data_IF_724766040375
#
_entry.id   IF_724766040375
#
_cell.length_a   1.000
_cell.length_b   1.000
_cell.length_c   1.000
_cell.angle_alpha   90.00
_cell.angle_beta   90.00
_cell.angle_gamma   90.00
#
_symmetry.space_group_name_H-M   'P 1'
#
loop_
_entity.id
_entity.type
_entity.pdbx_description
1 polymer ?
#
# COMPACT_ATOMS: atom_id res chain seq x y z
N UNK A 1 20.23 -8.16 1.27
CA UNK A 1 19.31 -8.25 2.61
C UNK A 1 18.08 -7.36 2.85
N UNK A 2 17.20 -8.49 2.37
CA UNK A 2 16.00 -7.39 2.24
C UNK A 2 15.34 -7.41 3.44
N UNK A 3 14.88 -6.27 4.07
CA UNK A 3 13.83 -5.68 4.72
C UNK A 3 12.74 -5.99 4.84
N UNK A 4 12.08 -6.69 5.33
CA UNK A 4 10.60 -6.83 4.83
C UNK A 4 9.81 -5.74 6.11
N UNK A 5 9.35 -4.53 6.18
CA UNK A 5 8.76 -3.61 7.13
C UNK A 5 7.49 -4.02 7.12
N UNK A 6 7.29 -4.43 8.55
CA UNK A 6 5.53 -4.90 8.29
C UNK A 6 4.56 -3.86 9.16
N UNK A 7 5.13 -2.86 8.83
CA UNK A 7 4.71 -1.16 9.61
C UNK A 7 3.43 -1.45 9.13
N UNK A 8 2.20 -0.88 10.02
CA UNK A 8 0.45 -0.42 9.56
C UNK A 8 1.12 1.04 8.44
N UNK A 9 -0.22 1.31 8.05
CA UNK A 9 -0.31 2.55 7.02
C UNK A 9 -0.51 4.25 8.36
N UNK A 10 0.53 4.95 9.06
CA UNK A 10 0.06 5.95 9.84
C UNK A 10 -0.38 6.91 8.81
N UNK A 11 -1.27 7.63 8.78
CA UNK A 11 -1.76 8.75 7.92
C UNK A 11 -1.99 10.40 8.87
N UNK A 12 -0.45 10.41 9.47
CA UNK A 12 0.38 11.71 9.86
C UNK A 12 1.85 11.67 9.74
N UNK A 13 1.90 12.78 9.10
CA UNK A 13 3.68 12.85 8.76
C UNK A 13 4.33 12.39 8.12
N UNK A 14 4.94 12.27 6.77
CA UNK A 14 6.25 11.83 6.21
C UNK A 14 6.84 10.57 6.37
N UNK A 15 6.39 9.51 7.18
CA UNK A 15 7.30 8.01 7.92
C UNK A 15 6.94 6.76 7.47
N UNK A 16 7.30 6.64 6.09
CA UNK A 16 7.19 5.41 5.28
C UNK A 16 6.36 5.53 3.91
N UNK A 17 7.02 6.41 2.87
CA UNK A 17 7.88 5.26 2.12
C UNK A 17 6.79 5.16 0.41
N UNK A 18 6.03 4.67 0.46
CA UNK A 18 5.44 4.57 -1.00
C UNK A 18 4.92 5.59 -1.82
N UNK A 19 5.93 5.84 -2.77
CA UNK A 19 5.43 6.69 -3.92
C UNK A 19 4.89 6.34 -4.71
N UNK A 20 4.34 6.89 -5.92
CA UNK A 20 3.16 7.02 -6.89
C UNK A 20 4.10 5.67 -7.67
N UNK A 21 3.65 4.62 -8.10
CA UNK A 21 4.07 3.36 -9.09
C UNK A 21 4.54 2.36 -8.34
N UNK A 22 5.25 2.26 -6.94
CA UNK A 22 5.73 1.13 -5.87
C UNK A 22 4.77 0.38 -5.93
N UNK A 23 5.31 -1.14 -5.56
CA UNK A 23 4.31 -2.07 -5.58
C UNK A 23 4.42 -2.18 -4.22
N UNK A 24 3.50 -2.98 -3.92
CA UNK A 24 3.08 -3.31 -2.34
C UNK A 24 2.24 -4.18 -2.36
N UNK A 25 2.02 -5.06 -1.17
CA UNK A 25 0.90 -5.87 -0.49
C UNK A 25 0.19 -5.08 0.75
N UNK A 26 -0.90 -5.47 0.46
CA UNK A 26 -2.08 -5.14 1.51
C UNK A 26 -2.16 -6.34 2.23
N UNK A 27 -2.44 -6.15 3.57
CA UNK A 27 -3.09 -7.75 4.28
C UNK A 27 -4.36 -7.26 3.92
N UNK A 28 -5.29 -7.93 4.09
CA UNK A 28 -6.65 -8.03 4.10
C UNK A 28 -7.48 -8.88 3.63
N UNK A 29 -8.63 -9.27 4.92
CA UNK A 29 -9.16 -10.81 4.66
C UNK A 29 -8.87 -11.92 5.00
N UNK A 30 -7.21 -11.52 5.74
CA UNK A 30 -6.40 -12.65 5.82
C UNK A 30 -5.35 -13.12 5.20
N UNK A 31 -5.46 -12.31 4.01
CA UNK A 31 -5.05 -12.50 2.76
C UNK A 31 -3.96 -11.42 2.26
N UNK A 32 -2.92 -11.33 1.50
CA UNK A 32 -2.13 -10.26 1.08
C UNK A 32 -2.79 -10.13 -0.49
N UNK A 33 -3.36 -8.33 -0.65
CA UNK A 33 -3.40 -8.07 -1.91
C UNK A 33 -2.59 -7.33 -2.58
N UNK A 34 -1.81 -7.54 -3.82
CA UNK A 34 -0.46 -6.93 -4.97
C UNK A 34 -1.44 -6.21 -5.46
N UNK A 35 -0.39 -4.91 -5.78
CA UNK A 35 -0.94 -3.83 -6.44
C UNK A 35 0.26 -2.82 -6.60
N UNK A 36 -0.02 -1.78 -7.38
CA UNK A 36 0.62 -0.57 -7.12
C UNK A 36 0.11 0.71 -6.59
N UNK A 37 1.07 1.56 -6.10
CA UNK A 37 0.45 2.71 -5.45
C UNK A 37 0.27 3.84 -6.16
N UNK A 38 -1.01 4.19 -5.64
CA UNK A 38 -1.17 5.70 -7.05
C UNK A 38 -1.96 6.36 -5.85
N UNK A 39 -2.51 7.77 -6.47
CA UNK A 39 -3.10 8.97 -6.15
C UNK A 39 -3.57 9.58 -6.76
N UNK A 40 -4.91 9.89 -6.85
CA UNK A 40 -5.67 11.00 -7.36
C UNK A 40 -6.11 11.69 -6.26
N UNK A 41 -7.55 12.73 -7.25
CA UNK A 41 -8.12 13.59 -6.40
C UNK A 41 -8.74 13.52 -5.15
N UNK A 42 -8.85 11.88 -4.68
CA UNK A 42 -9.62 11.54 -3.59
C UNK A 42 -8.42 11.02 -2.86
N UNK A 43 -7.02 10.45 -2.71
CA UNK A 43 -5.83 10.48 -1.96
C UNK A 43 -5.49 9.82 -2.43
N UNK A 44 -4.44 8.54 -1.79
CA UNK A 44 -3.39 7.51 -1.92
C UNK A 44 -4.84 6.22 -2.05
N UNK A 45 -4.21 5.38 -2.93
CA UNK A 45 -4.94 4.01 -3.64
C UNK A 45 -3.99 3.15 -4.21
N UNK A 46 -4.81 1.59 -4.12
CA UNK A 46 -3.49 0.62 -4.47
C UNK A 46 -4.54 0.41 -5.89
N UNK A 47 -3.65 -0.06 -6.66
CA UNK A 47 -4.67 -0.70 -8.05
C UNK A 47 -4.25 -1.67 -8.31
N UNK A 48 -4.66 -2.90 -8.47
CA UNK A 48 -4.14 -4.25 -8.70
C UNK A 48 -3.97 -4.35 -10.07
N UNK A 49 -3.96 -5.49 -10.68
CA UNK A 49 -3.44 -5.62 -12.34
C UNK A 49 -4.21 -6.03 -13.15
N UNK A 50 -5.64 -6.19 -12.10
CA UNK A 50 -6.98 -6.03 -12.91
C UNK A 50 -7.91 -4.90 -12.82
N UNK A 51 -6.79 -3.86 -12.42
CA UNK A 51 -7.83 -2.40 -12.49
C UNK A 51 -8.75 -2.50 -11.16
N UNK A 52 -8.90 -3.24 -10.37
CA UNK A 52 -9.25 -3.08 -9.01
C UNK A 52 -8.57 -1.90 -8.11
N UNK A 53 -9.45 -1.08 -7.57
CA UNK A 53 -8.95 -0.03 -6.62
C UNK A 53 -9.40 -0.28 -5.18
N UNK A 54 -8.38 -0.34 -4.73
CA UNK A 54 -8.33 -0.15 -3.19
C UNK A 54 -7.99 0.78 -2.27
N UNK A 55 -8.84 1.71 -1.80
CA UNK A 55 -8.63 2.52 -0.82
C UNK A 55 -7.33 2.58 0.14
N UNK A 56 -6.01 2.89 0.65
CA UNK A 56 -5.22 2.83 1.57
C UNK A 56 -5.66 4.06 2.80
N UNK A 57 -5.85 3.22 3.85
CA UNK A 57 -6.17 4.02 5.16
C UNK A 57 -5.45 3.86 6.43
N UNK A 58 -5.38 4.19 7.24
CA UNK A 58 -4.65 4.21 8.14
C UNK A 58 -5.05 2.85 9.20
N UNK A 59 -3.78 2.25 9.86
CA UNK A 59 -4.20 0.89 10.60
C UNK A 59 -3.86 -0.27 9.15
N UNK A 60 -4.13 -0.12 7.82
CA UNK A 60 -3.55 -1.33 7.11
C UNK A 60 -2.79 -1.47 7.04
N UNK A 61 -2.04 -3.42 7.09
CA UNK A 61 -0.85 -3.95 7.31
C UNK A 61 -0.78 -3.85 5.97
N UNK A 62 0.53 -2.95 4.97
CA UNK A 62 1.25 -3.01 4.34
C UNK A 62 2.63 -3.49 4.11
N UNK A 63 3.30 -4.17 3.09
CA UNK A 63 4.91 -4.42 2.81
C UNK A 63 4.95 -4.24 1.56
N UNK A 64 6.46 -3.85 1.31
CA UNK A 64 7.40 -4.00 -0.29
C UNK A 64 7.15 -4.99 -1.10
N UNK A 65 7.03 -5.10 -2.27
CA UNK A 65 6.90 -6.22 -3.16
C UNK A 65 7.45 -6.03 -4.36
N UNK A 66 8.82 -6.54 -4.39
CA UNK A 66 10.04 -6.02 -5.33
C UNK A 66 9.53 -7.44 -6.46
#
# INVERSE_FOLDING_TARGET
>A
MQRTFNDGLNFNSETFGFLKGTRIGLFFGNQWFYGRVDKDDHGWHLVDENGNIVGLRSGIKARLWF
#
